data_IF_337148967921
#
_entry.id   IF_337148967921
#
_cell.length_a   1.000
_cell.length_b   1.000
_cell.length_c   1.000
_cell.angle_alpha   90.00
_cell.angle_beta   90.00
_cell.angle_gamma   90.00
#
_symmetry.space_group_name_H-M   'P 1'
#
loop_
_entity.id
_entity.type
_entity.pdbx_description
1 polymer ?
#
# COMPACT_ATOMS: atom_id res chain seq x y z
N UNK A 1 7.64 -27.62 -5.84
CA UNK A 1 7.80 -28.77 -4.55
C UNK A 1 6.36 -28.76 -4.75
N UNK A 2 5.79 -30.29 -4.27
CA UNK A 2 4.81 -30.73 -3.66
C UNK A 2 4.43 -29.62 -2.13
N UNK A 3 3.61 -28.89 -2.27
CA UNK A 3 3.04 -27.74 -1.31
C UNK A 3 2.56 -28.29 -0.24
N UNK A 4 2.09 -29.32 -0.02
CA UNK A 4 1.24 -29.84 0.73
C UNK A 4 2.40 -30.76 1.49
N UNK A 5 3.40 -31.58 0.93
CA UNK A 5 4.56 -31.85 1.87
C UNK A 5 5.49 -31.38 2.44
N UNK A 6 5.81 -30.31 2.16
CA UNK A 6 6.88 -29.22 2.57
C UNK A 6 5.98 -27.73 2.81
N UNK A 7 5.08 -27.20 3.07
CA UNK A 7 4.55 -25.99 3.61
C UNK A 7 4.42 -26.00 5.11
N UNK A 8 5.50 -26.97 6.22
CA UNK A 8 4.99 -26.66 7.30
C UNK A 8 7.25 -26.56 7.33
N UNK A 9 7.52 -27.26 7.02
CA UNK A 9 9.04 -27.39 6.95
C UNK A 9 9.62 -26.92 5.86
N UNK A 10 9.18 -25.25 4.78
CA UNK A 10 10.27 -24.93 4.18
C UNK A 10 9.56 -23.33 4.12
N UNK A 11 10.39 -22.48 4.18
CA UNK A 11 9.74 -20.97 4.05
C UNK A 11 8.99 -21.04 2.84
N UNK A 12 7.81 -20.33 2.72
CA UNK A 12 6.91 -19.74 1.30
C UNK A 12 7.52 -18.72 1.18
N UNK A 13 8.35 -18.17 0.42
CA UNK A 13 8.68 -16.94 -0.19
C UNK A 13 7.52 -16.28 -0.80
N UNK A 14 6.76 -16.41 -0.95
CA UNK A 14 5.61 -15.27 -0.85
C UNK A 14 4.59 -14.55 0.41
N UNK A 15 4.51 -16.08 1.10
CA UNK A 15 3.76 -15.80 2.82
C UNK A 15 4.93 -14.72 3.18
N UNK A 16 6.34 -14.79 3.50
CA UNK A 16 7.00 -14.40 3.98
C UNK A 16 6.90 -12.39 3.12
N UNK A 17 6.99 -12.52 2.08
CA UNK A 17 6.85 -11.37 1.01
C UNK A 17 5.61 -10.40 1.83
N UNK A 18 4.98 -11.20 1.36
CA UNK A 18 3.16 -10.55 1.87
C UNK A 18 3.03 -10.27 3.29
N UNK A 19 3.84 -10.66 4.25
CA UNK A 19 3.83 -10.44 5.51
C UNK A 19 5.03 -8.93 5.80
N UNK A 20 5.84 -8.87 5.31
CA UNK A 20 6.73 -7.92 5.11
C UNK A 20 6.10 -6.85 4.47
N UNK A 21 5.50 -6.69 3.44
CA UNK A 21 4.34 -5.94 2.49
C UNK A 21 3.48 -5.71 3.61
N UNK A 22 2.59 -6.18 4.40
CA UNK A 22 1.62 -5.71 5.27
C UNK A 22 2.06 -4.94 6.34
N UNK A 23 3.51 -5.56 6.95
CA UNK A 23 4.36 -4.94 7.83
C UNK A 23 4.44 -2.82 7.35
N UNK A 24 4.68 -2.71 5.95
CA UNK A 24 5.02 -1.53 5.72
C UNK A 24 3.61 -0.69 5.30
N UNK A 25 2.40 -0.93 4.55
CA UNK A 25 1.05 -0.39 4.56
C UNK A 25 0.06 -1.10 5.39
N UNK A 26 -1.09 -0.71 5.55
CA UNK A 26 -1.91 -1.25 5.72
C UNK A 26 -3.36 -1.43 4.90
N UNK A 27 -4.23 -2.03 5.24
CA UNK A 27 -5.26 -2.16 4.20
C UNK A 27 -6.07 -1.32 3.37
N UNK A 28 -5.84 0.10 4.40
CA UNK A 28 -6.43 1.39 3.98
C UNK A 28 -5.06 2.55 3.09
N UNK A 29 -4.09 1.77 2.85
CA UNK A 29 -3.38 2.43 2.21
C UNK A 29 -2.61 3.23 3.37
N UNK A 30 -2.32 2.75 4.41
CA UNK A 30 -1.72 4.16 5.40
C UNK A 30 -0.47 3.15 5.54
N UNK A 31 0.82 4.40 5.32
CA UNK A 31 1.82 3.44 5.27
C UNK A 31 2.33 3.11 6.95
N UNK A 32 2.29 1.88 7.51
CA UNK A 32 2.67 1.75 8.98
C UNK A 32 4.55 2.42 9.47
N UNK A 33 5.32 2.33 8.28
CA UNK A 33 6.84 2.41 8.67
C UNK A 33 7.03 3.69 8.88
N UNK A 34 6.91 4.30 10.03
CA UNK A 34 6.79 6.09 10.53
C UNK A 34 7.82 6.48 9.40
N UNK A 35 9.33 6.02 9.42
CA UNK A 35 10.57 6.70 8.91
C UNK A 35 10.25 6.94 7.27
N UNK A 36 9.07 6.61 6.89
CA UNK A 36 8.73 6.79 5.33
C UNK A 36 7.73 8.12 5.07
N UNK A 37 7.42 8.33 6.37
CA UNK A 37 6.43 9.61 5.88
C UNK A 37 6.81 10.76 7.10
N UNK A 38 6.97 11.83 6.47
CA UNK A 38 7.32 12.94 7.67
C UNK A 38 6.74 12.72 9.05
N UNK A 39 7.41 13.49 9.48
CA UNK A 39 6.34 13.89 11.36
C UNK A 39 5.04 14.74 10.89
N UNK A 40 5.12 15.36 10.27
CA UNK A 40 3.71 17.15 9.59
C UNK A 40 3.94 17.38 8.55
N UNK A 41 2.98 17.50 7.82
CA UNK A 41 2.67 18.68 7.13
C UNK A 41 2.93 20.08 7.26
N UNK A 42 4.32 20.55 6.83
CA UNK A 42 4.79 21.65 7.18
C UNK A 42 3.52 22.82 6.93
N UNK A 43 3.02 23.97 7.96
CA UNK A 43 2.35 25.02 7.64
C UNK A 43 2.28 26.07 5.94
N UNK A 44 3.62 26.28 5.82
CA UNK A 44 3.71 26.45 4.60
C UNK A 44 3.33 26.29 3.53
N UNK A 45 3.56 24.43 3.28
CA UNK A 45 3.22 23.43 2.20
C UNK A 45 1.26 23.50 2.41
N UNK A 46 0.53 23.58 3.36
CA UNK A 46 -0.38 23.39 4.10
C UNK A 46 -1.54 24.96 3.51
N UNK A 47 -0.78 25.99 3.55
CA UNK A 47 -1.32 27.28 3.36
C UNK A 47 -1.48 27.08 1.49
N UNK A 48 -0.20 25.92 0.95
CA UNK A 48 -0.04 26.95 -0.39
C UNK A 48 -1.21 25.45 -1.15
N UNK A 49 -1.74 24.53 -0.64
CA UNK A 49 -2.44 23.51 -1.01
C UNK A 49 -4.27 23.80 -0.63
N UNK A 50 -4.43 24.69 0.66
CA UNK A 50 -5.80 24.49 1.12
C UNK A 50 -6.51 25.02 0.16
N UNK A 51 -6.64 25.73 -1.13
CA UNK A 51 -7.40 26.56 -2.11
C UNK A 51 -7.47 25.59 -3.22
N UNK A 52 -6.42 24.18 -3.35
CA UNK A 52 -6.43 23.87 -4.49
C UNK A 52 -7.49 22.59 -4.94
N UNK A 53 -8.64 22.45 -4.14
CA UNK A 53 -9.55 22.22 -3.99
C UNK A 53 -9.39 20.58 -4.68
N UNK A 54 -9.63 19.55 -4.17
CA UNK A 54 -9.69 18.21 -4.30
C UNK A 54 -11.17 17.80 -4.01
N UNK A 55 -11.87 17.76 -5.39
CA UNK A 55 -13.30 17.63 -5.70
C UNK A 55 -13.73 16.49 -6.58
N UNK A 56 -14.40 15.30 -6.63
CA UNK A 56 -15.01 14.28 -6.75
C UNK A 56 -15.95 14.74 -8.14
N UNK A 57 -16.48 15.59 -7.82
CA UNK A 57 -16.87 16.06 -8.79
C UNK A 57 -16.28 16.84 -10.16
N UNK A 58 -15.55 17.81 -9.74
CA UNK A 58 -14.72 17.97 -10.85
C UNK A 58 -14.04 17.63 -11.38
N UNK A 59 -13.29 16.14 -10.70
CA UNK A 59 -12.31 14.89 -11.16
C UNK A 59 -13.06 14.41 -12.00
N UNK A 60 -14.33 13.86 -12.03
CA UNK A 60 -15.40 12.93 -12.09
C UNK A 60 -14.95 11.22 -11.66
N UNK A 61 -14.65 11.85 -10.87
CA UNK A 61 -13.91 10.31 -10.14
C UNK A 61 -14.29 9.67 -8.63
N UNK A 62 -14.51 8.86 -8.08
CA UNK A 62 -14.87 8.61 -6.84
C UNK A 62 -13.37 8.38 -5.61
N UNK A 63 -13.14 9.30 -5.13
CA UNK A 63 -12.04 8.98 -4.38
C UNK A 63 -12.37 8.71 -2.71
N UNK A 64 -11.65 7.50 -2.51
CA UNK A 64 -11.74 7.48 -0.74
C UNK A 64 -11.22 8.02 0.07
N UNK A 65 -12.22 8.62 0.93
CA UNK A 65 -11.59 9.82 2.20
C UNK A 65 -10.92 8.82 3.33
N UNK A 66 -11.23 7.31 3.77
CA UNK A 66 -10.58 6.66 4.08
C UNK A 66 -9.43 6.36 3.67
N UNK A 67 -8.76 6.15 2.63
CA UNK A 67 -7.57 5.78 1.64
C UNK A 67 -6.56 6.85 2.41
N UNK A 68 -4.75 6.03 2.48
CA UNK A 68 -3.86 6.77 3.17
C UNK A 68 -3.80 7.18 4.92
N UNK A 69 -3.23 8.15 5.17
CA UNK A 69 -3.60 8.57 6.30
C UNK A 69 -4.52 9.14 6.84
N UNK A 70 -4.79 8.61 7.98
CA UNK A 70 -6.30 9.16 9.01
C UNK A 70 -6.11 10.74 9.59
N UNK A 71 -7.13 11.28 9.14
CA UNK A 71 -6.90 12.86 10.24
C UNK A 71 -6.63 13.85 8.61
N UNK A 72 -6.02 13.34 7.56
CA UNK A 72 -5.66 14.21 6.59
C UNK A 72 -6.77 15.10 5.56
N UNK A 73 -6.79 16.04 5.11
CA UNK A 73 -7.74 16.10 3.66
C UNK A 73 -7.50 15.51 2.88
N UNK A 74 -8.18 15.79 1.62
CA UNK A 74 -7.96 14.91 -0.10
C UNK A 74 -6.67 15.37 -0.67
N UNK A 75 -6.88 17.16 -0.37
CA UNK A 75 -5.73 17.83 -0.50
C UNK A 75 -4.42 17.45 -0.25
N UNK A 76 -4.50 17.70 1.18
CA UNK A 76 -3.09 17.18 2.32
C UNK A 76 -2.50 15.73 1.92
N UNK A 77 -4.05 14.64 1.80
CA UNK A 77 -3.40 13.64 1.20
C UNK A 77 -2.57 13.58 -0.04
N UNK A 78 -3.16 14.17 -1.25
CA UNK A 78 -2.53 14.43 -2.94
C UNK A 78 -1.58 14.67 -2.99
N UNK A 79 -1.25 16.00 -1.99
CA UNK A 79 -0.08 16.89 -2.08
C UNK A 79 1.42 17.13 -1.14
N UNK A 80 0.66 16.69 -0.01
CA UNK A 80 1.39 17.04 1.05
C UNK A 80 2.19 15.70 1.72
N UNK A 81 1.56 14.20 1.11
CA UNK A 81 1.77 13.17 1.99
C UNK A 81 2.34 12.06 1.39
N UNK A 82 3.33 11.42 1.93
CA UNK A 82 3.95 10.37 1.19
C UNK A 82 2.70 8.56 0.97
N UNK A 83 3.00 8.29 -0.10
CA UNK A 83 2.49 7.15 -0.62
C UNK A 83 2.97 5.94 -0.81
N UNK A 84 2.55 4.73 -0.44
CA UNK A 84 3.46 3.17 -1.19
C UNK A 84 2.31 2.51 -1.54
N UNK A 85 2.71 2.41 -2.81
CA UNK A 85 1.82 1.19 -3.73
C UNK A 85 2.62 0.31 -4.24
N UNK A 86 1.80 -1.12 -4.30
CA UNK A 86 2.16 -1.94 -4.87
C UNK A 86 1.98 -2.35 -6.28
N UNK A 87 2.66 -2.01 -7.35
CA UNK A 87 2.70 -1.96 -8.62
C UNK A 87 1.99 -3.04 -9.57
N UNK A 88 3.31 -4.03 -9.00
CA UNK A 88 2.89 -5.60 -9.54
C UNK A 88 3.45 -6.35 -7.97
N UNK A 89 2.42 -7.72 -8.33
CA UNK A 89 3.02 -8.41 -7.18
C UNK A 89 2.85 -10.04 -7.99
N UNK A 90 2.98 -10.76 -8.32
CA UNK A 90 2.68 -12.12 -8.90
C UNK A 90 3.84 -13.45 -7.46
N UNK A 91 2.96 -14.56 -7.33
CA UNK A 91 3.32 -15.59 -6.72
C UNK A 91 3.20 -17.26 -7.66
N UNK A 92 3.67 -17.72 -7.57
CA UNK A 92 4.06 -19.09 -8.31
C UNK A 92 3.61 -18.69 -9.78
N UNK A 93 2.62 -19.91 -10.73
CA UNK A 93 1.83 -19.45 -11.47
C UNK A 93 0.06 -19.70 -11.28
N UNK A 94 -0.08 -18.11 -11.67
CA UNK A 94 -1.34 -17.99 -11.52
C UNK A 94 -2.52 -18.45 -12.51
N UNK A 95 -2.12 -18.96 -13.59
CA UNK A 95 -2.70 -18.93 -15.12
C UNK A 95 -2.84 -20.45 -14.87
N UNK A 96 -1.55 -21.39 -14.06
CA UNK A 96 -2.11 -22.59 -14.01
C UNK A 96 -1.87 -23.02 -12.31
N UNK A 97 -2.93 -23.06 -11.87
CA UNK A 97 -2.89 -22.63 -10.23
C UNK A 97 -1.69 -24.61 -10.22
N UNK A 98 -1.13 -24.78 -9.30
CA UNK A 98 -0.35 -26.25 -8.87
C UNK A 98 -0.19 -26.26 -7.80
N UNK A 99 -0.16 -27.39 -7.39
CA UNK A 99 -0.07 -27.23 -5.75
C UNK A 99 1.80 -27.44 -5.35
N UNK A 100 2.32 -26.44 -5.77
CA UNK A 100 3.84 -26.62 -5.68
C UNK A 100 4.09 -24.93 -5.42
N UNK A 101 5.26 -24.90 -4.52
CA UNK A 101 5.90 -23.97 -3.87
C UNK A 101 6.99 -23.92 -5.12
N UNK A 102 7.47 -23.06 -5.82
CA UNK A 102 8.91 -22.14 -6.63
C UNK A 102 9.47 -22.04 -5.09
N UNK A 103 10.74 -23.13 -5.23
CA UNK A 103 12.07 -22.42 -4.70
C UNK A 103 13.15 -21.88 -5.44
N UNK A 104 13.17 -20.41 -5.47
CA UNK A 104 14.90 -20.67 -6.07
C UNK A 104 15.98 -21.07 -4.79
#
# INVERSE_FOLDING_TARGET
MHSGNWGGVMSNPTVVLSNALASLVDQNGRIRCRGLVPSSIPDSVRAAIYDLGVDEHLLGLTLDVRWGEFGLTLGEKLFGWNTLEILAFTAGNPAKPVNASECQ
#
